data_IF_457029915297
#
_entry.id   IF_457029915297
#
_cell.length_a   1.000
_cell.length_b   1.000
_cell.length_c   1.000
_cell.angle_alpha   90.00
_cell.angle_beta   90.00
_cell.angle_gamma   90.00
#
_symmetry.space_group_name_H-M   'P 1'
#
loop_
_entity.id
_entity.type
_entity.pdbx_description
1 polymer ?
#
# COMPACT_ATOMS: atom_id res chain seq x y z
N UNK A 1 -9.53 -32.98 -60.52
CA UNK A 1 -8.22 -32.74 -59.77
C UNK A 1 -7.61 -31.28 -60.25
N UNK A 2 -7.28 -30.44 -59.36
CA UNK A 2 -6.63 -29.41 -59.24
C UNK A 2 -7.01 -28.81 -58.04
N UNK A 3 -5.44 -29.50 -57.00
CA UNK A 3 -5.93 -28.80 -55.30
C UNK A 3 -4.84 -27.31 -55.01
N UNK A 4 -5.60 -26.56 -54.70
CA UNK A 4 -4.82 -25.44 -53.88
C UNK A 4 -5.10 -25.20 -52.52
N UNK A 5 -4.22 -24.92 -51.47
CA UNK A 5 -3.75 -25.37 -50.54
C UNK A 5 -3.99 -23.60 -50.06
N UNK A 6 -4.88 -23.56 -48.62
CA UNK A 6 -5.20 -22.31 -47.64
C UNK A 6 -3.83 -21.26 -47.51
N UNK A 7 -4.47 -20.41 -47.05
CA UNK A 7 -3.96 -19.37 -46.07
C UNK A 7 -5.02 -19.02 -45.09
N UNK A 8 -4.83 -19.71 -44.32
CA UNK A 8 -5.85 -19.06 -43.31
C UNK A 8 -5.12 -17.62 -42.54
N UNK A 9 -5.57 -16.75 -42.24
CA UNK A 9 -5.11 -15.30 -41.76
C UNK A 9 -5.80 -15.36 -40.35
N UNK A 10 -4.89 -16.11 -39.55
CA UNK A 10 -4.89 -15.89 -37.99
C UNK A 10 -4.96 -14.89 -37.57
N UNK A 11 -6.12 -14.70 -36.74
CA UNK A 11 -6.94 -13.45 -35.52
C UNK A 11 -5.46 -13.53 -35.28
N UNK A 12 -4.71 -12.12 -34.78
CA UNK A 12 -3.83 -12.06 -33.38
C UNK A 12 -4.29 -11.40 -32.31
N UNK A 13 -5.12 -11.71 -31.68
CA UNK A 13 -5.51 -11.40 -30.83
C UNK A 13 -4.17 -11.09 -29.61
N UNK A 14 -3.56 -9.89 -29.55
CA UNK A 14 -2.96 -9.33 -28.89
C UNK A 14 -3.19 -9.45 -27.54
N UNK A 15 -2.73 -10.70 -26.64
CA UNK A 15 -3.06 -10.54 -25.11
C UNK A 15 -2.28 -9.79 -24.64
N UNK A 16 -2.51 -8.63 -24.73
CA UNK A 16 -1.64 -8.24 -23.21
C UNK A 16 -2.27 -7.97 -22.45
N UNK A 17 -1.55 -9.57 -21.77
CA UNK A 17 -2.46 -9.61 -20.68
C UNK A 17 -1.24 -8.81 -19.92
N UNK A 18 -1.49 -7.68 -19.27
CA UNK A 18 -0.63 -6.78 -18.47
C UNK A 18 0.42 -7.86 -17.46
N UNK A 19 1.59 -7.95 -17.68
CA UNK A 19 2.63 -8.32 -16.47
C UNK A 19 2.35 -7.10 -15.27
N UNK A 20 0.87 -6.89 -15.08
CA UNK A 20 0.95 -5.99 -13.96
C UNK A 20 1.95 -6.64 -12.38
N UNK A 21 2.23 -5.51 -11.80
CA UNK A 21 3.46 -5.75 -10.90
C UNK A 21 2.59 -6.38 -9.86
N UNK A 22 3.58 -7.60 -9.61
CA UNK A 22 3.10 -8.55 -8.45
C UNK A 22 3.89 -7.94 -7.18
N UNK A 23 2.80 -7.66 -6.03
CA UNK A 23 3.64 -7.02 -4.36
C UNK A 23 3.20 -8.24 -3.72
N UNK A 24 4.23 -8.57 -3.42
CA UNK A 24 4.53 -9.78 -2.26
C UNK A 24 4.08 -9.13 -0.72
N UNK A 25 4.10 -7.82 -0.34
CA UNK A 25 4.17 -7.64 0.46
C UNK A 25 4.51 -6.05 0.92
N UNK A 26 3.99 -4.91 1.77
CA UNK A 26 4.51 -3.96 2.36
C UNK A 26 6.34 -3.75 3.16
N UNK A 27 6.68 -3.21 3.30
CA UNK A 27 7.89 -3.25 4.37
C UNK A 27 7.48 -1.47 5.08
N UNK A 28 6.99 -1.37 6.22
CA UNK A 28 6.52 -0.37 7.33
C UNK A 28 7.91 0.17 8.05
N UNK A 29 8.15 1.43 8.35
CA UNK A 29 9.29 1.50 9.12
C UNK A 29 8.89 2.48 9.80
N UNK A 30 8.91 2.37 11.22
CA UNK A 30 8.78 3.59 12.02
C UNK A 30 9.96 4.91 12.65
N UNK A 31 9.80 6.08 12.21
CA UNK A 31 10.83 7.04 12.40
C UNK A 31 10.78 7.42 13.56
N UNK A 32 9.35 7.49 14.60
CA UNK A 32 9.75 8.18 15.76
C UNK A 32 9.18 6.56 16.44
N UNK A 33 10.06 6.86 18.21
CA UNK A 33 9.74 6.14 18.76
C UNK A 33 8.32 6.41 19.81
N UNK A 34 7.05 7.05 19.39
CA UNK A 34 6.39 7.28 20.47
C UNK A 34 5.28 6.14 20.18
N UNK A 35 4.71 5.15 19.00
CA UNK A 35 3.88 4.04 18.60
C UNK A 35 4.87 2.74 18.95
N UNK A 36 4.13 1.60 19.62
CA UNK A 36 4.57 0.43 20.64
C UNK A 36 4.42 -0.28 18.84
N UNK A 37 5.60 -1.23 19.05
CA UNK A 37 5.58 -2.56 18.47
C UNK A 37 4.27 -2.93 18.37
N UNK A 38 3.97 -3.20 17.26
CA UNK A 38 2.72 -4.49 16.95
C UNK A 38 3.15 -5.09 15.17
N UNK A 39 3.67 -6.14 15.10
CA UNK A 39 3.73 -6.89 14.01
C UNK A 39 2.86 -6.76 13.09
N UNK A 40 1.33 -6.44 13.19
CA UNK A 40 0.25 -7.01 12.86
C UNK A 40 -0.32 -5.28 12.35
N UNK A 41 0.22 -4.00 12.78
CA UNK A 41 -0.51 -2.92 12.09
C UNK A 41 0.07 -2.10 12.63
N UNK A 42 -0.93 -0.98 12.81
CA UNK A 42 -0.81 0.23 13.20
C UNK A 42 -1.09 0.79 14.44
N UNK A 43 -0.54 1.04 15.43
CA UNK A 43 -1.09 1.42 16.83
C UNK A 43 -0.20 2.63 17.74
N UNK A 44 -1.21 3.51 17.70
CA UNK A 44 -1.65 5.09 18.32
C UNK A 44 -1.82 5.41 19.38
N UNK A 45 -1.59 6.33 20.27
CA UNK A 45 -2.34 6.96 21.56
C UNK A 45 -2.89 7.94 20.80
N UNK A 46 -4.26 7.70 21.33
CA UNK A 46 -5.07 8.86 21.44
C UNK A 46 -4.47 10.32 21.11
N UNK A 47 -4.31 11.54 20.29
CA UNK A 47 -3.97 12.42 20.74
C UNK A 47 -1.91 12.83 19.74
N UNK A 48 -1.71 11.27 19.95
CA UNK A 48 -0.36 11.28 19.38
C UNK A 48 -0.26 11.24 17.59
N UNK A 49 1.13 11.97 17.65
CA UNK A 49 1.17 11.18 15.88
C UNK A 49 2.80 10.35 15.98
N UNK A 50 2.66 9.77 14.94
CA UNK A 50 3.83 8.59 14.28
C UNK A 50 4.01 9.00 12.86
N UNK A 51 5.42 9.17 12.72
CA UNK A 51 5.77 9.40 11.39
C UNK A 51 6.23 8.11 11.11
N UNK A 52 5.98 7.52 9.79
CA UNK A 52 6.68 6.26 9.14
C UNK A 52 7.07 5.99 7.61
N UNK A 53 7.35 4.94 6.98
CA UNK A 53 7.91 4.70 5.93
C UNK A 53 7.17 3.74 5.75
N UNK A 54 6.25 3.58 4.00
CA UNK A 54 5.90 2.11 3.59
C UNK A 54 6.36 2.37 2.42
N UNK A 55 7.01 0.76 1.89
CA UNK A 55 7.99 0.18 0.76
C UNK A 55 7.10 -0.63 0.53
N UNK A 56 6.90 -0.72 -0.40
CA UNK A 56 6.50 -1.98 -1.56
C UNK A 56 7.76 -2.83 -1.16
N UNK A 57 7.15 -4.19 -1.31
CA UNK A 57 7.93 -5.70 -1.07
C UNK A 57 7.71 -6.35 -2.78
N UNK A 58 8.76 -6.44 -3.68
CA UNK A 58 8.82 -6.73 -4.84
C UNK A 58 9.47 -8.05 -5.15
N UNK A 59 8.72 -9.37 -5.37
CA UNK A 59 9.68 -10.81 -5.40
C UNK A 59 9.78 -10.62 -6.89
N UNK A 60 10.16 -9.91 -7.31
CA UNK A 60 10.32 -9.84 -8.97
C UNK A 60 11.74 -9.56 -8.73
N UNK A 61 13.10 -10.72 -9.11
CA UNK A 61 14.43 -9.86 -9.36
C UNK A 61 14.38 -9.05 -10.49
N UNK A 62 13.74 -8.77 -11.38
CA UNK A 62 13.42 -7.88 -12.69
C UNK A 62 12.65 -6.35 -12.70
N UNK A 63 12.12 -6.92 -11.52
CA UNK A 63 11.09 -5.50 -11.72
C UNK A 63 11.96 -4.98 -10.08
N UNK A 64 12.64 -3.80 -10.59
CA UNK A 64 13.08 -2.95 -10.39
C UNK A 64 11.91 -1.82 -9.36
N UNK A 65 11.28 -1.50 -8.44
CA UNK A 65 10.38 -0.28 -8.17
C UNK A 65 10.86 0.61 -8.96
N UNK A 66 10.11 0.87 -10.04
CA UNK A 66 9.88 2.26 -10.58
C UNK A 66 9.98 3.43 -9.69
N UNK A 67 11.25 3.75 -9.08
CA UNK A 67 11.41 5.06 -8.98
C UNK A 67 10.21 6.33 -8.77
N UNK A 68 8.70 6.31 -9.49
CA UNK A 68 7.74 6.57 -10.35
C UNK A 68 6.38 5.86 -9.42
N UNK A 69 6.73 4.56 -8.87
CA UNK A 69 5.67 4.25 -8.20
C UNK A 69 5.13 5.17 -7.06
N UNK A 70 3.56 5.30 -6.82
CA UNK A 70 3.28 6.39 -6.12
C UNK A 70 2.01 5.72 -4.97
N UNK A 71 2.96 5.21 -3.98
CA UNK A 71 2.58 5.14 -2.42
C UNK A 71 1.31 5.96 -2.00
N UNK A 72 -0.24 5.43 -2.11
CA UNK A 72 -1.16 6.40 -1.47
C UNK A 72 -1.57 5.57 0.11
N UNK A 73 -2.11 6.00 1.11
CA UNK A 73 -2.61 6.01 2.22
C UNK A 73 -3.59 6.66 2.37
N UNK A 74 -5.07 5.96 2.35
CA UNK A 74 -6.45 6.08 2.32
C UNK A 74 -7.12 5.65 3.65
N UNK A 75 -7.27 6.25 4.59
CA UNK A 75 -7.90 5.64 5.69
C UNK A 75 -9.18 5.45 5.20
N UNK A 76 -10.06 4.67 5.86
CA UNK A 76 -11.59 4.48 5.94
C UNK A 76 -12.72 5.52 6.16
N UNK A 77 -13.55 5.95 5.37
CA UNK A 77 -14.53 7.18 5.93
C UNK A 77 -14.96 6.97 7.68
N UNK A 78 -14.90 7.53 8.46
CA UNK A 78 -15.08 8.01 9.71
C UNK A 78 -13.92 7.30 10.63
N UNK A 79 -12.89 6.70 9.87
CA UNK A 79 -11.35 6.43 10.52
C UNK A 79 -11.56 6.97 11.68
N UNK A 80 -10.65 5.84 13.21
CA UNK A 80 -10.12 6.08 14.07
C UNK A 80 -8.75 7.17 13.74
N UNK A 81 -7.54 6.70 12.83
CA UNK A 81 -6.61 7.67 12.46
C UNK A 81 -6.70 8.54 11.22
N UNK A 82 -6.23 9.55 11.31
CA UNK A 82 -5.86 10.15 10.19
C UNK A 82 -4.38 10.62 9.94
N UNK A 83 -4.48 9.89 8.03
CA UNK A 83 -3.22 9.87 7.59
C UNK A 83 -2.81 11.21 7.18
N UNK A 84 -1.48 11.97 6.80
CA UNK A 84 -0.71 13.04 6.50
C UNK A 84 0.17 12.46 5.66
N UNK A 85 0.33 12.81 4.21
CA UNK A 85 1.38 12.64 3.60
C UNK A 85 2.77 13.79 3.89
N UNK A 86 3.61 13.29 3.22
CA UNK A 86 5.01 14.19 3.52
C UNK A 86 5.35 14.47 2.15
N UNK A 87 6.32 15.59 2.44
CA UNK A 87 6.89 15.51 1.18
C UNK A 87 7.79 14.84 0.41
N UNK A 88 8.76 13.82 1.25
CA UNK A 88 9.19 13.05 0.91
C UNK A 88 8.70 11.68 0.67
N UNK A 89 9.49 11.04 -0.57
CA UNK A 89 8.54 10.03 -0.92
C UNK A 89 8.34 8.95 -0.02
N UNK A 90 7.14 8.16 0.10
CA UNK A 90 7.19 6.96 0.90
C UNK A 90 6.51 7.09 2.33
N UNK A 91 6.83 9.06 2.44
CA UNK A 91 6.85 8.97 3.51
C UNK A 91 5.41 9.41 4.45
N UNK A 92 4.98 8.96 5.48
CA UNK A 92 3.50 9.49 6.26
C UNK A 92 3.38 9.68 7.55
N UNK A 93 2.58 10.63 7.69
CA UNK A 93 1.70 10.75 9.68
C UNK A 93 0.96 10.27 9.59
N UNK A 94 0.89 9.16 10.93
CA UNK A 94 -0.62 8.80 11.18
C UNK A 94 -0.76 9.27 12.22
N UNK A 95 -2.01 10.02 12.93
CA UNK A 95 -2.29 11.02 13.60
C UNK A 95 -3.43 9.82 14.73
N UNK A 96 -3.61 9.36 15.59
CA UNK A 96 -5.22 9.09 16.37
C UNK A 96 -5.61 10.12 16.77
N UNK A 97 -7.14 9.90 16.28
CA UNK A 97 -8.07 10.84 16.59
C UNK A 97 -9.25 10.40 17.63
N UNK A 98 -9.22 9.06 17.16
CA UNK A 98 -10.22 9.04 18.88
C UNK A 98 -9.82 7.51 19.06
N UNK A 99 -10.02 6.95 20.00
CA UNK A 99 -10.04 5.61 20.52
C UNK A 99 -10.83 4.45 19.80
N UNK A 100 -10.35 3.42 19.36
CA UNK A 100 -10.80 2.44 18.55
C UNK A 100 -10.34 1.66 17.73
N UNK A 101 -10.59 0.75 16.72
CA UNK A 101 -10.03 0.35 15.49
C UNK A 101 -10.15 0.87 14.00
N UNK A 102 -9.76 0.99 13.10
CA UNK A 102 -10.04 1.45 11.73
C UNK A 102 -9.19 0.64 10.33
N UNK A 103 -8.95 1.03 9.73
CA UNK A 103 -7.98 0.52 8.54
C UNK A 103 -7.62 1.69 7.65
N UNK A 104 -6.41 1.12 7.22
CA UNK A 104 -5.77 1.94 6.00
C UNK A 104 -5.32 1.04 4.38
N UNK A 105 -6.60 1.58 3.73
CA UNK A 105 -6.49 1.36 2.71
C UNK A 105 -4.73 1.74 1.94
N UNK A 106 -3.79 0.46 1.16
CA UNK A 106 -2.76 1.06 0.80
C UNK A 106 -3.18 1.05 -1.22
N UNK A 107 -2.70 1.88 -1.48
CA UNK A 107 -2.81 2.35 -3.15
C UNK A 107 -1.45 2.39 -3.61
N UNK A 108 -1.23 1.67 -5.26
CA UNK A 108 0.06 1.44 -5.61
C UNK A 108 -0.50 2.00 -6.96
N UNK A 109 0.07 3.33 -7.69
CA UNK A 109 -0.27 3.15 -8.76
C UNK A 109 -2.24 3.47 -9.30
N UNK A 110 -2.68 3.76 -8.30
CA UNK A 110 -4.20 3.36 -8.25
C UNK A 110 -4.85 2.70 -8.44
N UNK A 111 -3.86 1.28 -7.62
CA UNK A 111 -4.47 0.53 -7.39
C UNK A 111 -4.65 -0.14 -5.86
N UNK A 112 -5.84 -0.84 -4.93
CA UNK A 112 -5.68 -1.54 -3.77
C UNK A 112 -4.60 -2.12 -3.84
N UNK A 113 -3.46 -2.41 -3.37
CA UNK A 113 -2.69 -3.97 -3.01
C UNK A 113 -2.85 -4.45 -1.59
N UNK A 114 -3.03 -3.51 -0.73
CA UNK A 114 -2.92 -4.12 0.51
C UNK A 114 -3.99 -3.04 1.77
N UNK A 115 -4.20 -3.54 3.03
CA UNK A 115 -5.07 -3.30 3.67
C UNK A 115 -4.06 -3.24 5.43
N UNK A 116 -3.79 -1.90 5.91
CA UNK A 116 -3.26 -2.22 7.22
C UNK A 116 -4.10 -1.69 8.11
N UNK A 117 -4.28 -2.82 9.14
CA UNK A 117 -5.49 -2.70 10.54
C UNK A 117 -4.44 -1.16 11.49
N UNK A 118 -5.61 -0.72 11.58
CA UNK A 118 -5.14 0.36 12.50
C UNK A 118 -5.97 0.15 14.12
N UNK A 119 -5.21 0.53 15.03
CA UNK A 119 -5.58 0.62 16.46
C UNK A 119 -5.38 2.06 17.08
N UNK A 120 -6.33 2.42 17.89
CA UNK A 120 -6.05 4.16 18.60
C UNK A 120 -6.63 3.67 19.89
N UNK A 121 -5.33 3.81 20.97
CA UNK A 121 -5.26 3.71 21.85
C UNK A 121 -5.94 4.96 23.03
N UNK A 122 -6.26 4.75 24.05
CA UNK A 122 -6.46 5.83 25.58
C UNK A 122 -4.65 6.23 25.80
N UNK A 123 -4.96 7.33 25.58
CA UNK A 123 -3.54 7.94 26.32
C UNK A 123 -3.39 7.75 27.57
N UNK A 124 -2.34 6.74 27.86
CA UNK A 124 -2.60 6.66 29.38
C UNK A 124 -0.92 7.83 29.97
N UNK A 125 -1.76 8.58 31.29
CA UNK A 125 -1.23 9.77 31.42
C UNK A 125 -0.13 9.52 32.11
N UNK A 126 1.44 9.84 32.04
CA UNK A 126 1.91 9.90 32.53
C UNK A 126 2.22 10.82 33.93
#
# INVERSE_FOLDING_TARGET
>A
MNMRMRFTVLASLLCAAACQPHYDGLEIRYLTSNGDFSDDGLVIAEGDAVAFQVRPLSDSPYEDYEKFDLVELEPFHESVIEILESTDVDMFVAIGRSVGTSAVRVRINDREVDIIDARVEAQVPR
#
